data_IF_909810743491
#
_entry.id   IF_909810743491
#
_cell.length_a   1.000
_cell.length_b   1.000
_cell.length_c   1.000
_cell.angle_alpha   90.00
_cell.angle_beta   90.00
_cell.angle_gamma   90.00
#
_symmetry.space_group_name_H-M   'P 1'
#
loop_
_entity.id
_entity.type
_entity.pdbx_description
1 polymer ?
#
# COMPACT_ATOMS: atom_id res chain seq x y z
N UNK A 1 -7.83 22.89 6.92
CA UNK A 1 -7.96 21.37 7.29
C UNK A 1 -8.09 20.64 6.60
N UNK A 2 -6.64 20.82 5.49
CA UNK A 2 -7.11 19.84 4.47
C UNK A 2 -6.63 18.15 4.57
N UNK A 3 -7.51 17.72 4.38
CA UNK A 3 -7.49 15.89 4.89
C UNK A 3 -6.70 15.32 4.07
N UNK A 4 -5.75 14.60 4.09
CA UNK A 4 -4.68 14.24 2.58
C UNK A 4 -5.12 13.02 1.95
N UNK A 5 -6.12 11.96 2.51
CA UNK A 5 -6.58 11.05 1.96
C UNK A 5 -7.57 10.40 1.12
N UNK A 6 -8.29 12.10 0.86
CA UNK A 6 -9.41 12.00 -0.29
C UNK A 6 -8.87 12.01 -2.10
N UNK A 7 -7.39 11.40 -2.22
CA UNK A 7 -6.43 12.41 -3.44
C UNK A 7 -5.95 10.86 -3.59
N UNK A 8 -5.74 9.63 -3.33
CA UNK A 8 -4.99 8.76 -3.88
C UNK A 8 -5.65 8.62 -5.58
N UNK A 9 -4.96 9.21 -6.47
CA UNK A 9 -5.52 8.88 -7.44
C UNK A 9 -5.40 7.44 -7.54
N UNK A 10 -6.03 7.18 -8.63
CA UNK A 10 -6.55 5.59 -9.13
C UNK A 10 -5.17 5.02 -9.46
N UNK A 11 -4.60 6.27 -10.26
CA UNK A 11 -3.22 5.74 -10.75
C UNK A 11 -1.83 5.36 -9.69
N UNK A 12 -1.64 5.92 -8.38
CA UNK A 12 -1.60 5.49 -7.69
C UNK A 12 -1.19 4.49 -6.37
N UNK A 13 -2.44 4.38 -6.47
CA UNK A 13 -2.83 2.62 -5.99
C UNK A 13 -2.36 1.47 -6.73
N UNK A 14 -2.56 1.91 -8.18
CA UNK A 14 -1.91 1.21 -9.13
C UNK A 14 -0.84 0.97 -8.89
N UNK A 15 0.15 2.11 -9.06
CA UNK A 15 1.75 2.11 -8.75
C UNK A 15 1.91 1.27 -7.58
N UNK A 16 1.34 1.43 -6.56
CA UNK A 16 1.31 1.01 -5.04
C UNK A 16 1.32 -0.79 -5.09
N UNK A 17 0.29 -1.17 -5.86
CA UNK A 17 -0.12 -2.70 -5.84
C UNK A 17 1.81 -3.15 -6.84
N UNK A 18 1.41 -2.61 -7.99
CA UNK A 18 2.56 -2.89 -8.66
C UNK A 18 4.08 -2.88 -7.60
N UNK A 19 4.77 -2.16 -6.84
CA UNK A 19 6.02 -1.69 -5.79
C UNK A 19 5.36 -2.70 -4.83
N UNK A 20 4.25 -2.84 -4.70
CA UNK A 20 3.97 -4.15 -3.57
C UNK A 20 4.02 -5.00 -4.10
N UNK A 21 3.97 -5.67 -4.98
CA UNK A 21 4.07 -7.38 -5.42
C UNK A 21 5.37 -7.32 -6.11
N UNK A 22 6.44 -6.65 -6.51
CA UNK A 22 7.35 -6.67 -6.85
C UNK A 22 8.43 -6.78 -5.45
N UNK A 23 8.33 -5.92 -4.61
CA UNK A 23 8.84 -6.26 -3.49
C UNK A 23 8.67 -7.40 -3.11
N UNK A 24 7.59 -8.14 -2.63
CA UNK A 24 7.18 -9.12 -1.99
C UNK A 24 7.63 -10.54 -2.60
N UNK A 25 7.66 -10.50 -4.41
CA UNK A 25 8.31 -11.70 -4.63
C UNK A 25 9.60 -11.05 -4.42
N UNK A 26 10.34 -9.97 -4.96
CA UNK A 26 12.12 -9.84 -4.82
C UNK A 26 12.50 -10.70 -3.22
N UNK A 27 11.82 -9.50 -2.48
CA UNK A 27 12.16 -9.80 -1.44
C UNK A 27 11.59 -11.37 -0.27
N UNK A 28 10.86 -12.03 -1.07
CA UNK A 28 9.99 -13.16 -0.55
C UNK A 28 9.35 -12.66 0.92
N UNK A 29 8.52 -11.97 0.88
CA UNK A 29 8.05 -11.64 2.11
C UNK A 29 6.95 -12.44 2.34
N UNK A 30 6.90 -13.07 3.48
CA UNK A 30 5.89 -13.87 3.67
C UNK A 30 4.19 -13.37 3.70
N UNK A 31 2.76 -14.23 3.51
CA UNK A 31 1.89 -13.67 3.63
C UNK A 31 1.60 -12.84 4.85
N UNK A 32 2.09 -13.44 5.90
CA UNK A 32 1.60 -13.03 7.47
C UNK A 32 2.32 -11.84 7.67
N UNK A 33 3.19 -11.66 6.79
CA UNK A 33 4.19 -10.07 6.63
C UNK A 33 3.40 -9.30 5.40
N UNK A 34 2.45 -9.44 4.69
CA UNK A 34 2.07 -8.57 3.89
C UNK A 34 1.19 -7.00 4.18
N UNK A 35 0.47 -7.77 5.19
CA UNK A 35 -0.47 -6.48 5.98
C UNK A 35 0.46 -5.62 5.97
N UNK A 36 1.39 -5.88 7.43
CA UNK A 36 2.50 -4.31 7.89
C UNK A 36 3.15 -4.02 6.33
N UNK A 37 4.09 -4.56 5.60
CA UNK A 37 4.83 -4.36 4.75
C UNK A 37 4.28 -3.44 3.29
N UNK A 38 2.54 -3.68 3.22
CA UNK A 38 1.59 -2.80 2.55
C UNK A 38 1.20 -1.33 3.35
N UNK A 39 1.05 -1.94 4.75
CA UNK A 39 0.49 -0.26 5.26
C UNK A 39 2.18 0.49 5.58
N UNK A 40 3.32 0.01 5.78
CA UNK A 40 4.96 0.42 6.01
C UNK A 40 5.37 1.29 4.18
N UNK A 41 4.80 0.19 3.12
CA UNK A 41 4.90 1.25 1.83
C UNK A 41 4.04 2.48 1.27
N UNK A 42 2.85 1.98 1.51
CA UNK A 42 1.94 3.15 1.81
C UNK A 42 2.27 4.64 2.83
N UNK A 43 2.56 4.30 3.97
CA UNK A 43 2.64 4.92 4.28
C UNK A 43 3.72 5.57 3.93
N UNK A 44 4.87 5.33 3.77
CA UNK A 44 6.15 5.72 3.24
C UNK A 44 6.17 6.39 1.52
N UNK A 45 5.11 6.38 0.72
CA UNK A 45 4.36 6.74 -0.20
C UNK A 45 3.60 8.09 0.03
N UNK A 46 2.93 8.06 0.85
CA UNK A 46 1.76 9.22 0.94
C UNK A 46 1.94 9.96 1.89
N UNK A 47 3.47 9.76 2.83
CA UNK A 47 3.75 10.08 4.04
C UNK A 47 2.40 10.76 4.89
N UNK A 48 1.23 9.59 4.84
CA UNK A 48 0.40 9.59 5.40
C UNK A 48 0.26 8.41 6.14
N UNK A 49 -0.25 8.51 7.63
CA UNK A 49 -0.01 7.16 8.57
C UNK A 49 -2.11 6.64 8.37
N UNK A 50 -2.44 7.92 7.58
CA UNK A 50 -3.85 7.43 7.77
C UNK A 50 -3.90 6.33 6.37
N UNK A 51 -4.11 5.51 6.89
CA UNK A 51 -4.07 4.25 5.54
C UNK A 51 -5.68 3.78 5.14
N UNK A 52 -6.02 3.47 3.98
CA UNK A 52 -7.48 2.85 4.32
C UNK A 52 -7.46 1.44 4.17
N UNK A 53 -8.18 0.69 5.36
CA UNK A 53 -7.77 -0.35 5.18
C UNK A 53 -7.97 -1.43 4.11
N UNK A 54 -9.47 -0.56 3.38
CA UNK A 54 -10.13 -1.20 1.83
C UNK A 54 -9.03 -1.39 0.50
N UNK A 55 -7.88 -0.11 1.20
CA UNK A 55 -7.14 -0.10 -0.05
C UNK A 55 -5.78 -0.76 0.38
N UNK A 56 -5.61 -1.29 1.27
CA UNK A 56 -4.92 -1.86 2.39
C UNK A 56 -5.17 -3.49 1.67
N UNK A 57 -6.08 -4.33 1.77
CA UNK A 57 -6.93 -5.42 1.63
C UNK A 57 -6.81 -5.48 0.05
N UNK A 58 -6.74 -4.41 -0.67
CA UNK A 58 -6.95 -4.20 -2.36
C UNK A 58 -5.55 -4.74 -2.75
N UNK A 59 -4.59 -4.02 -1.70
CA UNK A 59 -3.43 -4.34 -2.35
C UNK A 59 -2.91 -5.66 -2.51
N UNK A 60 -2.55 -6.12 -0.99
CA UNK A 60 -2.65 -7.34 -0.58
C UNK A 60 -3.35 -8.49 -1.31
N UNK A 61 -4.15 -8.55 -2.26
CA UNK A 61 -5.34 -9.37 -2.62
C UNK A 61 -4.42 -9.71 -3.64
N UNK A 62 -4.78 -10.82 -4.46
CA UNK A 62 -3.98 -11.37 -5.48
C UNK A 62 -4.60 -10.86 -6.81
#
# INVERSE_FOLDING_TARGET
>A
MDRPCNQVSPFVCDVLRSAFIKLVIEEKIPEDRWRTFAEQLISDFTDSDDIDPELLEWIIRK
#
